data_IF_752695387622
#
_entry.id   IF_752695387622
#
_cell.length_a   1.000
_cell.length_b   1.000
_cell.length_c   1.000
_cell.angle_alpha   90.00
_cell.angle_beta   90.00
_cell.angle_gamma   90.00
#
_symmetry.space_group_name_H-M   'P 1'
#
loop_
_entity.id
_entity.type
_entity.pdbx_description
1 polymer ?
#
# COMPACT_ATOMS: atom_id res chain seq x y z
N UNK A 1 -9.66 12.53 -5.24
CA UNK A 1 -8.59 12.08 -4.68
C UNK A 1 -8.70 10.73 -4.64
N UNK A 2 -7.76 9.31 -5.41
CA UNK A 2 -7.96 8.07 -5.38
C UNK A 2 -7.33 7.65 -3.63
N UNK A 3 -7.99 7.45 -2.82
CA UNK A 3 -7.50 7.11 -1.38
C UNK A 3 -7.61 5.26 -1.21
N UNK A 4 -7.98 4.97 -2.12
CA UNK A 4 -8.44 3.22 -1.72
C UNK A 4 -7.03 2.35 -1.58
N UNK A 5 -6.21 2.78 -1.92
CA UNK A 5 -4.73 1.99 -1.34
C UNK A 5 -4.39 2.76 -0.32
N UNK A 6 -4.04 4.31 -0.65
CA UNK A 6 -3.02 4.91 0.47
C UNK A 6 -3.33 5.30 2.01
N UNK A 7 -5.14 5.60 1.79
CA UNK A 7 -5.96 6.19 2.74
C UNK A 7 -6.00 5.15 3.97
N UNK A 8 -7.01 5.61 4.64
CA UNK A 8 -7.90 4.70 5.93
C UNK A 8 -6.62 4.78 7.21
N UNK A 9 -5.39 5.34 6.99
CA UNK A 9 -4.29 5.28 7.78
C UNK A 9 -2.76 4.42 7.27
N UNK A 10 -3.16 4.06 6.14
CA UNK A 10 -2.39 3.23 5.42
C UNK A 10 -0.76 4.00 5.14
N UNK A 11 -0.95 5.14 5.02
CA UNK A 11 0.16 6.21 5.01
C UNK A 11 0.73 6.78 6.30
N UNK A 12 0.16 6.71 6.88
CA UNK A 12 0.62 7.54 8.46
C UNK A 12 -0.46 8.67 8.49
N UNK A 13 -0.91 8.90 7.97
CA UNK A 13 -2.64 9.64 8.43
C UNK A 13 -3.58 9.16 7.72
N UNK A 14 -4.56 10.02 8.34
CA UNK A 14 -5.89 9.20 7.83
C UNK A 14 -6.28 9.15 5.96
N UNK A 15 -5.90 10.19 5.87
CA UNK A 15 -6.26 10.36 4.44
C UNK A 15 -4.45 10.71 3.66
N UNK A 16 -3.88 10.21 3.02
CA UNK A 16 -2.61 10.29 2.54
C UNK A 16 -2.32 12.07 1.82
N UNK A 17 -3.55 12.49 1.40
CA UNK A 17 -2.92 13.84 0.82
C UNK A 17 -3.52 15.11 1.85
N UNK A 18 -3.71 14.86 3.12
CA UNK A 18 -3.43 15.25 4.19
C UNK A 18 -1.84 15.62 4.41
N UNK A 19 -0.94 15.03 3.88
CA UNK A 19 0.49 15.48 3.84
C UNK A 19 0.76 16.40 2.95
N UNK A 20 0.48 16.44 1.82
CA UNK A 20 0.59 17.49 0.79
C UNK A 20 -0.32 18.83 1.24
N UNK A 21 -0.90 18.85 1.98
CA UNK A 21 -1.95 19.53 2.07
C UNK A 21 -2.94 20.34 0.77
N UNK A 22 -3.42 19.10 0.17
CA UNK A 22 -4.58 19.25 -0.45
C UNK A 22 -5.38 19.39 0.01
N UNK A 23 -6.53 19.70 -0.99
CA UNK A 23 -8.19 20.18 -0.32
C UNK A 23 -8.96 19.46 -1.43
N UNK A 24 -9.11 17.93 -1.75
CA UNK A 24 -9.52 17.36 -2.90
C UNK A 24 -11.93 17.51 -2.99
N UNK A 25 -12.11 17.91 -4.03
CA UNK A 25 -13.75 17.79 -3.69
C UNK A 25 -14.41 16.86 -3.65
N UNK A 26 -13.44 15.02 -3.95
CA UNK A 26 -14.25 13.92 -4.10
C UNK A 26 -12.81 13.28 -3.18
N UNK A 27 -12.96 12.31 -2.77
CA UNK A 27 -12.70 10.82 -2.04
C UNK A 27 -12.66 9.85 -2.60
N UNK A 28 -12.39 8.92 -2.79
CA UNK A 28 -12.64 7.71 -3.01
C UNK A 28 -11.80 6.59 -2.27
N UNK A 29 -12.23 6.07 -1.04
CA UNK A 29 -11.99 5.33 -0.44
C UNK A 29 -12.26 3.33 0.02
N UNK A 30 -11.75 2.60 -0.35
CA UNK A 30 -12.19 1.35 -0.15
C UNK A 30 -11.09 0.02 0.71
N UNK A 31 -10.81 -0.60 0.70
CA UNK A 31 -9.71 -1.44 1.20
C UNK A 31 -9.86 -1.58 2.25
N UNK A 32 -8.63 -0.73 3.23
CA UNK A 32 -8.48 -0.59 4.19
C UNK A 32 -9.83 -0.24 5.32
N UNK A 33 -11.02 0.50 4.50
CA UNK A 33 -11.67 0.74 5.66
C UNK A 33 -13.14 -0.38 5.71
N UNK A 34 -12.58 -1.32 5.28
CA UNK A 34 -13.27 -2.28 5.61
C UNK A 34 -12.20 -3.69 6.90
N UNK A 35 -11.06 -2.88 6.58
CA UNK A 35 -10.10 -4.05 7.28
C UNK A 35 -10.11 -5.39 6.65
N UNK A 36 -10.46 -5.82 5.49
CA UNK A 36 -10.38 -7.18 4.75
C UNK A 36 -12.04 -8.18 5.42
N UNK A 37 -12.54 -7.44 6.89
CA UNK A 37 -13.57 -8.07 7.16
C UNK A 37 -14.88 -7.84 6.19
N UNK A 38 -15.52 -7.01 5.58
CA UNK A 38 -16.39 -7.20 4.48
C UNK A 38 -15.88 -6.03 3.28
N UNK A 39 -16.54 -6.01 2.01
CA UNK A 39 -16.33 -5.64 0.96
C UNK A 39 -17.24 -4.27 1.15
N UNK A 40 -16.75 -2.73 1.32
CA UNK A 40 -17.03 -1.57 1.25
C UNK A 40 -16.02 -0.42 0.54
N UNK A 41 -16.65 0.16 -0.35
CA UNK A 41 -16.24 1.47 -0.46
C UNK A 41 -16.98 2.71 -0.51
N UNK A 42 -16.44 3.78 -0.48
CA UNK A 42 -17.23 5.10 0.03
C UNK A 42 -16.40 6.04 -0.78
N UNK A 43 -17.44 7.15 -1.25
CA UNK A 43 -16.77 8.52 -2.17
C UNK A 43 -17.26 9.52 -1.11
N UNK A 44 -16.24 10.12 -0.74
CA UNK A 44 -16.61 11.68 0.15
C UNK A 44 -16.79 12.63 -0.59
N UNK A 45 -17.98 13.35 -0.51
CA UNK A 45 -17.74 14.78 -1.73
C UNK A 45 -17.42 16.04 -0.97
N UNK A 46 -17.12 16.94 -1.37
CA UNK A 46 -17.08 18.48 -0.56
C UNK A 46 -18.77 19.30 -0.45
N UNK A 47 -18.80 19.91 0.48
CA UNK A 47 -20.11 20.32 0.33
C UNK A 47 -20.73 21.37 -0.78
N UNK A 48 -19.66 21.81 -1.84
CA UNK A 48 -19.87 22.41 -3.00
C UNK A 48 -20.40 21.53 -4.09
N UNK A 49 -19.58 20.39 -4.26
CA UNK A 49 -20.52 19.20 -5.01
C UNK A 49 -21.65 18.78 -4.31
N UNK A 50 -22.00 18.74 -2.80
CA UNK A 50 -23.41 18.57 -2.35
C UNK A 50 -24.32 19.40 -2.48
N UNK A 51 -23.91 20.61 -2.94
CA UNK A 51 -24.91 22.00 -2.90
C UNK A 51 -25.84 22.15 -4.34
N UNK A 52 -24.55 21.31 -5.33
CA UNK A 52 -24.70 21.45 -6.43
C UNK A 52 -25.57 20.86 -7.26
N UNK A 53 -25.79 19.40 -6.62
CA UNK A 53 -26.85 18.43 -6.72
C UNK A 53 -28.26 18.94 -6.16
N UNK A 54 -28.13 19.59 -4.92
CA UNK A 54 -28.99 19.87 -4.09
C UNK A 54 -30.07 20.45 -4.39
N UNK A 55 -29.18 21.74 -5.01
CA UNK A 55 -29.88 22.85 -5.28
C UNK A 55 -30.51 22.87 -6.98
N UNK A 56 -29.58 21.85 -7.80
CA UNK A 56 -29.82 21.85 -9.42
C UNK A 56 -31.18 20.63 -9.70
N UNK A 57 -30.39 19.15 -9.70
CA UNK A 57 -31.81 18.24 -9.99
C UNK A 57 -32.36 17.81 -8.37
N UNK A 58 -31.96 18.27 -7.60
CA UNK A 58 -32.43 17.55 -6.23
C UNK A 58 -32.22 15.52 -5.86
N UNK A 59 -31.87 15.24 -6.89
CA UNK A 59 -31.72 13.82 -7.21
C UNK A 59 -30.33 13.45 -7.47
N UNK A 60 -29.93 12.70 -6.97
CA UNK A 60 -28.50 11.76 -6.86
C UNK A 60 -28.43 10.71 -7.55
N UNK A 61 -28.99 10.34 -8.92
CA UNK A 61 -29.32 9.37 -9.70
C UNK A 61 -27.96 8.11 -9.69
N UNK A 62 -27.62 7.87 -8.33
CA UNK A 62 -26.39 6.78 -8.53
C UNK A 62 -26.71 5.60 -7.33
N UNK A 63 -26.45 4.59 -7.49
CA UNK A 63 -26.96 3.49 -6.35
C UNK A 63 -27.25 2.23 -7.13
N UNK A 64 -27.15 1.09 -6.23
CA UNK A 64 -26.87 -0.15 -6.01
C UNK A 64 -27.57 -0.89 -5.26
N UNK A 65 -27.71 -1.87 -4.94
CA UNK A 65 -28.50 -2.99 -3.71
C UNK A 65 -27.74 -2.97 -2.76
N UNK A 66 -26.29 -3.15 -2.66
CA UNK A 66 -26.16 -3.20 -1.61
C UNK A 66 -25.47 -1.72 -0.74
N UNK A 67 -25.96 -0.59 -1.26
CA UNK A 67 -25.24 0.81 -1.01
C UNK A 67 -26.00 0.33 0.50
N UNK A 68 -25.16 1.08 1.29
CA UNK A 68 -25.00 1.53 2.90
C UNK A 68 -25.92 -0.06 3.34
N UNK A 69 -25.12 -1.12 3.33
CA UNK A 69 -25.19 -2.22 3.91
C UNK A 69 -24.68 -2.51 5.17
N UNK A 70 -25.90 -2.71 6.02
CA UNK A 70 -25.35 -2.48 7.35
C UNK A 70 -24.63 -3.35 7.97
N UNK A 71 -23.98 -4.15 7.71
CA UNK A 71 -22.81 -5.13 8.46
C UNK A 71 -21.69 -4.58 7.63
N UNK A 72 -21.68 -4.27 6.69
CA UNK A 72 -20.10 -3.24 5.93
C UNK A 72 -20.42 -1.81 6.57
N UNK A 73 -21.18 -1.49 6.72
CA UNK A 73 -20.96 -0.10 7.12
C UNK A 73 -20.59 0.05 8.92
N UNK A 74 -21.05 -1.13 9.51
CA UNK A 74 -20.62 -1.44 11.21
C UNK A 74 -19.46 -1.80 11.17
N UNK A 75 -18.73 -2.88 9.94
CA UNK A 75 -17.38 -2.72 9.96
C UNK A 75 -16.55 -1.99 9.72
N UNK A 76 -16.82 -0.93 8.73
CA UNK A 76 -16.09 0.44 8.39
C UNK A 76 -16.01 0.98 9.66
N UNK A 77 -17.13 1.50 10.70
CA UNK A 77 -17.61 1.98 12.03
C UNK A 77 -16.51 1.56 13.00
N UNK A 78 -15.99 -0.23 13.11
CA UNK A 78 -15.52 -0.44 13.75
C UNK A 78 -14.02 -0.12 13.82
N UNK A 79 -13.74 -0.27 11.90
CA UNK A 79 -12.58 0.34 11.51
C UNK A 79 -11.80 1.46 11.89
N UNK A 80 -12.62 2.02 11.59
CA UNK A 80 -12.13 3.82 12.12
C UNK A 80 -12.20 3.95 13.57
N UNK A 81 -13.00 3.38 14.58
CA UNK A 81 -12.94 3.58 15.83
C UNK A 81 -11.73 2.77 16.32
N UNK A 82 -11.20 1.58 16.12
CA UNK A 82 -10.05 0.69 16.47
C UNK A 82 -9.04 1.63 16.17
N UNK A 83 -8.79 2.18 15.09
CA UNK A 83 -7.88 2.96 14.42
C UNK A 83 -7.36 4.23 15.37
N UNK A 84 -8.52 4.88 15.87
CA UNK A 84 -8.80 5.86 16.87
C UNK A 84 -8.14 5.74 18.01
N UNK A 85 -8.54 4.45 18.53
CA UNK A 85 -9.15 4.14 20.20
C UNK A 85 -7.25 3.57 20.33
N UNK A 86 -6.92 2.55 19.26
CA UNK A 86 -5.45 2.08 19.58
C UNK A 86 -4.11 2.99 19.05
N UNK A 87 -4.68 4.24 18.57
CA UNK A 87 -3.22 5.06 18.25
C UNK A 87 -2.35 4.71 16.38
N UNK A 88 -3.35 3.59 16.21
CA UNK A 88 -2.69 3.22 15.25
C UNK A 88 -1.71 3.62 13.82
N UNK A 89 -2.50 5.04 13.54
CA UNK A 89 -1.49 6.25 12.63
C UNK A 89 -0.11 6.16 13.17
N UNK A 90 -0.15 6.45 14.76
CA UNK A 90 1.15 6.51 15.09
C UNK A 90 1.87 5.23 15.30
N UNK A 91 1.58 4.10 15.44
CA UNK A 91 2.02 3.08 14.98
C UNK A 91 2.44 2.78 13.70
N UNK A 92 1.55 2.70 12.75
CA UNK A 92 1.74 3.07 11.13
C UNK A 92 3.05 3.68 10.63
N UNK A 93 3.40 5.44 11.44
CA UNK A 93 4.55 5.55 11.60
C UNK A 93 5.71 5.26 11.65
N UNK A 94 5.78 4.54 13.15
CA UNK A 94 6.82 4.29 13.99
C UNK A 94 6.88 3.65 13.20
N UNK A 95 6.77 2.26 12.59
CA UNK A 95 6.97 1.06 12.37
C UNK A 95 7.18 0.94 10.78
N UNK A 96 6.76 1.88 10.03
CA UNK A 96 6.94 2.00 8.50
C UNK A 96 8.36 2.64 8.81
N UNK A 97 8.50 3.47 9.43
CA UNK A 97 10.34 4.18 9.30
C UNK A 97 11.10 3.19 9.60
N UNK A 98 10.93 2.13 10.89
CA UNK A 98 11.30 1.12 11.25
C UNK A 98 11.68 -0.31 10.14
N UNK A 99 10.00 -0.54 9.41
CA UNK A 99 10.89 -0.93 8.49
C UNK A 99 11.88 -0.90 7.15
N UNK A 100 11.26 0.16 6.97
CA UNK A 100 12.30 1.21 5.67
C UNK A 100 13.48 1.22 5.96
N UNK A 101 14.25 1.46 7.74
CA UNK A 101 15.40 1.28 7.29
C UNK A 101 15.99 0.46 7.69
N UNK A 102 15.69 -1.18 8.08
CA UNK A 102 15.85 -2.32 8.47
C UNK A 102 16.19 -2.87 6.74
N UNK A 103 15.38 -2.73 5.82
CA UNK A 103 15.40 -2.68 4.49
C UNK A 103 16.57 -2.24 3.93
N UNK A 104 16.63 -1.19 4.19
CA UNK A 104 17.33 -0.39 3.97
C UNK A 104 19.25 -0.49 3.64
N UNK A 105 19.14 -0.99 5.22
CA UNK A 105 20.22 -1.81 5.59
C UNK A 105 20.39 -3.12 5.09
N UNK A 106 19.70 -3.88 5.20
CA UNK A 106 20.02 -5.72 4.55
C UNK A 106 19.59 -5.30 3.47
N UNK A 107 19.49 -4.34 2.19
CA UNK A 107 19.43 -4.45 1.10
C UNK A 107 20.96 -3.62 0.51
N UNK A 108 21.25 -2.78 1.45
CA UNK A 108 22.84 -1.74 0.82
C UNK A 108 23.35 -2.80 -0.18
N UNK A 109 24.06 -4.16 0.37
CA UNK A 109 25.05 -4.23 -0.78
C UNK A 109 24.44 -5.72 -1.61
N UNK A 110 22.92 -5.93 -1.65
CA UNK A 110 22.18 -6.31 -2.40
C UNK A 110 22.37 -5.80 -4.13
N UNK A 111 23.07 -6.08 -5.23
CA UNK A 111 23.32 -5.44 -6.39
C UNK A 111 22.31 -4.74 -7.30
N UNK A 112 20.64 -5.13 -7.09
CA UNK A 112 20.10 -5.23 -8.00
C UNK A 112 18.91 -4.14 -6.69
N UNK A 113 19.00 -3.71 -5.83
CA UNK A 113 18.77 -3.06 -5.05
C UNK A 113 18.33 -1.40 -5.37
N UNK A 114 17.67 -0.83 -6.05
CA UNK A 114 17.43 0.29 -6.79
C UNK A 114 17.23 1.34 -5.78
N UNK A 115 16.52 1.29 -5.01
CA UNK A 115 15.29 2.22 -4.34
C UNK A 115 14.56 1.85 -3.40
N UNK A 116 14.16 2.54 -2.13
CA UNK A 116 13.04 2.24 -1.43
C UNK A 116 12.51 3.25 -1.17
N UNK A 117 10.68 3.29 -1.48
CA UNK A 117 9.83 5.10 -1.07
C UNK A 117 8.04 4.55 -0.91
N UNK A 118 7.98 5.59 -0.16
CA UNK A 118 7.00 5.27 0.53
C UNK A 118 6.43 6.35 1.74
N UNK A 119 5.20 6.05 2.53
CA UNK A 119 5.10 6.62 4.08
C UNK A 119 4.44 5.50 4.60
N UNK A 120 4.61 6.20 5.82
CA UNK A 120 4.32 4.78 6.49
C UNK A 120 4.47 3.63 6.60
N UNK A 121 3.12 2.57 6.63
CA UNK A 121 3.10 0.97 6.36
C UNK A 121 2.80 0.54 4.63
N UNK A 122 3.23 1.60 3.43
CA UNK A 122 3.10 1.66 2.55
C UNK A 122 4.09 2.09 1.87
N UNK A 123 5.07 0.72 1.45
CA UNK A 123 6.47 1.06 0.98
C UNK A 123 6.59 -0.08 -0.59
N UNK A 124 7.22 0.86 -1.51
CA UNK A 124 8.22 0.06 -2.50
C UNK A 124 9.27 0.08 -2.86
N UNK A 125 9.96 -1.16 -2.87
CA UNK A 125 11.51 -1.55 -3.19
C UNK A 125 10.95 -1.35 -4.68
N UNK A 126 11.98 -0.49 -5.40
CA UNK A 126 12.62 -1.17 -6.80
C UNK A 126 13.63 -1.52 -7.17
N UNK A 127 13.74 -2.59 -8.41
CA UNK A 127 14.72 -3.38 -8.48
C UNK A 127 15.09 -2.72 -10.24
N UNK A 128 16.51 -2.90 -9.80
CA UNK A 128 17.39 -2.24 -11.21
C UNK A 128 18.30 -3.03 -11.45
N UNK A 129 18.84 -3.12 -13.03
CA UNK A 129 19.30 -4.04 -13.17
C UNK A 129 20.92 -3.32 -12.73
N UNK A 130 21.31 -1.89 -12.43
CA UNK A 130 22.80 -1.23 -12.55
C UNK A 130 21.82 -0.27 -11.58
N UNK A 131 22.73 0.34 -10.19
CA UNK A 131 22.48 0.71 -8.98
C UNK A 131 22.95 2.21 -9.41
N UNK A 132 23.87 2.32 -10.17
CA UNK A 132 24.67 3.72 -10.70
C UNK A 132 23.72 4.63 -11.85
N UNK A 133 23.38 3.74 -12.48
CA UNK A 133 22.53 4.39 -13.94
C UNK A 133 21.01 4.06 -13.86
N UNK A 134 20.66 3.27 -12.85
CA UNK A 134 19.14 2.80 -12.43
C UNK A 134 18.54 2.35 -13.65
N UNK A 135 19.20 1.49 -14.04
CA UNK A 135 18.73 0.98 -15.58
C UNK A 135 17.56 -0.10 -15.39
N UNK A 136 16.63 0.06 -15.15
CA UNK A 136 15.30 -1.09 -15.22
C UNK A 136 15.75 -2.59 -15.45
N UNK A 137 15.49 -3.59 -14.24
CA UNK A 137 15.81 -4.94 -14.49
C UNK A 137 15.10 -5.30 -15.90
N UNK A 138 14.87 -6.24 -16.47
CA UNK A 138 14.29 -6.74 -17.46
C UNK A 138 13.37 -7.38 -18.19
N UNK A 139 12.46 -7.29 -18.36
CA UNK A 139 10.67 -7.65 -18.18
C UNK A 139 11.17 -9.32 -18.56
N UNK A 140 12.54 -10.04 -19.23
CA UNK A 140 12.75 -11.01 -19.77
C UNK A 140 13.52 -12.01 -18.16
N UNK A 141 13.54 -11.27 -17.23
CA UNK A 141 14.19 -11.92 -16.30
C UNK A 141 12.73 -12.43 -15.21
N UNK A 142 11.62 -12.23 -15.62
CA UNK A 142 10.35 -12.54 -14.91
C UNK A 142 10.66 -12.32 -13.41
N UNK A 143 11.38 -11.29 -12.85
CA UNK A 143 11.42 -11.15 -11.82
C UNK A 143 10.51 -11.00 -10.96
N UNK A 144 9.16 -10.38 -10.80
CA UNK A 144 8.26 -10.34 -10.39
C UNK A 144 7.47 -11.53 -10.19
N UNK A 145 7.24 -12.59 -11.27
CA UNK A 145 6.48 -14.07 -10.75
C UNK A 145 7.50 -15.00 -9.83
N UNK A 146 9.09 -14.72 -10.21
CA UNK A 146 9.58 -15.99 -9.65
C UNK A 146 9.88 -15.03 -8.05
N UNK A 147 10.19 -13.81 -7.69
CA UNK A 147 9.80 -13.27 -6.34
C UNK A 147 8.91 -14.29 -5.47
N UNK A 148 7.46 -13.77 -6.30
CA UNK A 148 6.38 -14.06 -5.81
C UNK A 148 5.94 -15.52 -5.29
N UNK A 149 6.55 -16.36 -6.54
CA UNK A 149 6.67 -17.88 -5.59
C UNK A 149 7.62 -18.06 -4.81
N UNK A 150 8.92 -17.63 -4.98
CA UNK A 150 10.06 -17.95 -4.28
C UNK A 150 9.33 -17.17 -2.83
N UNK A 151 9.30 -16.33 -2.28
CA UNK A 151 8.52 -15.94 -1.32
C UNK A 151 7.52 -16.36 -0.23
N UNK A 152 6.54 -16.91 -1.26
CA UNK A 152 5.81 -18.15 -0.72
C UNK A 152 6.12 -18.95 0.08
N UNK A 153 7.44 -19.68 -1.17
CA UNK A 153 7.78 -21.01 -0.57
C UNK A 153 8.66 -20.90 0.35
N UNK A 154 9.58 -19.07 0.75
CA UNK A 154 9.95 -18.64 2.11
C UNK A 154 8.94 -18.42 3.52
N UNK A 155 7.72 -18.71 3.61
CA UNK A 155 6.56 -18.17 4.07
C UNK A 155 6.41 -16.35 4.38
N UNK A 156 6.79 -15.76 3.01
CA UNK A 156 6.46 -14.46 3.05
C UNK A 156 5.31 -14.19 1.74
N UNK A 157 4.36 -13.90 2.21
CA UNK A 157 3.39 -12.46 1.10
C UNK A 157 4.09 -11.24 0.67
N UNK A 158 3.81 -10.91 -0.21
CA UNK A 158 4.74 -9.90 -0.39
C UNK A 158 4.01 -9.31 -1.86
N UNK A 159 3.81 -8.29 -2.81
CA UNK A 159 3.18 -8.12 -3.66
C UNK A 159 4.62 -7.41 -4.98
N UNK A 160 5.04 -8.27 -5.55
CA UNK A 160 5.69 -8.07 -6.74
C UNK A 160 5.21 -7.83 -7.63
N UNK A 161 5.66 -6.85 -8.80
CA UNK A 161 5.26 -6.60 -9.81
C UNK A 161 6.42 -6.05 -10.62
N UNK A 162 5.93 -6.56 -12.46
CA UNK A 162 6.59 -5.90 -13.56
C UNK A 162 6.08 -4.40 -14.31
N UNK A 163 6.72 -4.02 -15.22
CA UNK A 163 6.09 -3.35 -15.33
C UNK A 163 6.26 -1.41 -14.78
N UNK A 164 7.02 -1.46 -14.13
CA UNK A 164 7.08 0.05 -13.12
C UNK A 164 7.25 1.14 -13.96
N UNK A 165 8.32 0.88 -14.88
CA UNK A 165 8.85 2.44 -15.86
C UNK A 165 7.76 2.62 -17.43
N UNK A 166 7.52 1.65 -17.82
CA UNK A 166 6.64 2.00 -18.90
C UNK A 166 5.39 0.94 -19.53
N UNK A 167 5.17 -0.01 -17.99
CA UNK A 167 3.98 -0.90 -18.59
C UNK A 167 4.97 -2.31 -18.76
N UNK A 168 6.03 -2.38 -19.44
CA UNK A 168 6.68 -3.87 -19.56
C UNK A 168 8.00 -3.72 -18.63
N UNK A 169 8.90 -2.58 -19.04
CA UNK A 169 10.14 -2.72 -18.12
C UNK A 169 10.06 -2.59 -16.51
N UNK A 170 11.03 -2.76 -15.75
CA UNK A 170 11.12 -2.44 -14.58
C UNK A 170 10.38 -3.50 -13.39
N UNK A 171 10.62 -3.90 -12.77
CA UNK A 171 10.12 -4.52 -10.97
C UNK A 171 10.40 -3.64 -10.05
N UNK A 172 9.33 -3.90 -9.33
CA UNK A 172 8.98 -3.27 -7.99
C UNK A 172 8.42 -4.99 -6.43
N UNK A 173 8.60 -4.52 -5.84
CA UNK A 173 8.26 -4.93 -4.34
C UNK A 173 7.14 -3.93 -3.69
N UNK A 174 5.96 -4.35 -3.58
CA UNK A 174 5.13 -3.26 -2.68
C UNK A 174 4.84 -4.33 -1.19
N UNK A 175 5.13 -3.63 -0.19
CA UNK A 175 4.84 -4.15 1.38
C UNK A 175 4.03 -3.22 1.82
N UNK A 176 2.71 -3.76 1.92
CA UNK A 176 1.37 -3.15 2.97
C UNK A 176 1.18 -4.36 4.08
N UNK A 177 1.55 -4.30 5.45
CA UNK A 177 1.97 -5.44 6.34
C UNK A 177 0.54 -4.64 7.43
N UNK A 178 0.16 -5.57 7.96
CA UNK A 178 -1.33 -4.91 8.93
C UNK A 178 -0.68 -3.82 9.91
N UNK A 179 -1.14 -2.98 10.56
CA UNK A 179 -1.12 -1.56 11.20
C UNK A 179 -0.72 -2.14 12.48
N UNK A 180 -0.64 -3.59 13.16
CA UNK A 180 -0.45 -3.91 14.47
C UNK A 180 0.74 -4.72 13.95
N UNK A 181 1.79 -4.72 12.90
CA UNK A 181 2.97 -5.27 13.27
C UNK A 181 4.02 -4.64 14.03
N UNK A 182 4.59 -6.00 14.69
CA UNK A 182 5.38 -5.48 15.55
C UNK A 182 6.99 -5.61 15.10
N UNK A 183 7.64 -5.76 16.30
CA UNK A 183 9.61 -5.86 15.69
C UNK A 183 9.54 -6.53 15.26
N UNK A 184 9.05 -7.97 15.88
CA UNK A 184 9.56 -9.40 15.51
C UNK A 184 9.00 -9.50 14.26
N UNK A 185 8.09 -9.56 13.58
CA UNK A 185 7.61 -9.35 12.56
C UNK A 185 8.44 -8.60 11.00
N UNK A 186 8.36 -7.74 11.74
CA UNK A 186 9.25 -6.84 11.00
C UNK A 186 10.95 -7.18 10.84
N UNK A 187 11.26 -7.89 11.31
CA UNK A 187 12.57 -8.66 11.63
C UNK A 187 12.96 -10.11 10.60
N UNK A 188 11.66 -10.67 10.93
CA UNK A 188 11.24 -11.82 9.97
C UNK A 188 10.69 -11.52 8.43
N UNK A 189 9.85 -10.42 8.54
CA UNK A 189 9.55 -10.01 6.96
C UNK A 189 10.90 -9.73 6.25
N UNK A 190 12.03 -9.07 6.93
CA UNK A 190 13.80 -8.32 6.50
C UNK A 190 14.00 -9.54 6.17
N UNK A 191 14.25 -10.44 7.01
CA UNK A 191 15.18 -11.56 6.57
C UNK A 191 14.47 -12.56 5.35
N UNK A 192 13.36 -12.93 5.55
CA UNK A 192 12.39 -13.57 4.57
C UNK A 192 12.44 -13.07 3.33
N UNK A 193 12.83 -11.40 3.21
CA UNK A 193 12.60 -11.20 1.69
C UNK A 193 13.91 -10.81 1.24
N UNK A 194 15.00 -10.67 2.04
CA UNK A 194 16.57 -10.35 1.74
C UNK A 194 16.53 -12.09 1.38
N UNK A 195 16.62 -13.08 2.11
CA UNK A 195 16.81 -14.18 1.49
C UNK A 195 16.44 -14.59 0.07
N UNK A 196 14.91 -14.55 0.10
CA UNK A 196 13.79 -14.32 -1.26
C UNK A 196 15.20 -14.08 -2.34
N UNK A 197 15.07 -12.44 -2.13
CA UNK A 197 15.88 -12.30 -3.36
C UNK A 197 17.18 -12.32 -3.63
N UNK A 198 18.00 -12.58 -2.84
CA UNK A 198 19.45 -13.15 -3.52
C UNK A 198 18.92 -14.50 -3.79
N UNK A 199 18.20 -15.47 -3.57
CA UNK A 199 18.18 -16.71 -4.23
C UNK A 199 17.40 -16.99 -5.49
N UNK A 200 16.04 -15.63 -5.32
CA UNK A 200 16.08 -15.55 -7.02
C UNK A 200 16.87 -15.04 -7.80
N UNK A 201 17.88 -13.96 -7.51
CA UNK A 201 18.87 -13.41 -8.18
C UNK A 201 19.87 -13.86 -9.25
N UNK A 202 19.69 -14.50 -8.33
CA UNK A 202 21.00 -15.84 -9.13
C UNK A 202 20.83 -16.24 -10.56
N UNK A 203 19.40 -16.51 -10.99
CA UNK A 203 18.73 -16.62 -12.10
C UNK A 203 18.31 -15.42 -13.03
N UNK A 204 18.63 -14.41 -12.94
CA UNK A 204 18.24 -12.81 -13.54
C UNK A 204 19.84 -12.56 -14.32
#
# INVERSE_FOLDING_TARGET
MDEVMCGVGRSGSFFAFEQDQAVPDLVCMAKGLGAGYQPIGAVVANDKVYQAIASGSGFFQHGHTFMAHPVACAAAVATIQTIGDQKLLQAVNQQGAMLKRELESALSDFPYFGDIRGKGLFLGIELVADKVSKTPLPNSTLADKKIKHQAMANGLMCYPMGGTIDGINGHHILLAPPFIIERSHIDELVEKLTRTLREVSQTW
#
